data_IF_595735161621
#
_entry.id   IF_595735161621
#
_cell.length_a   1.000
_cell.length_b   1.000
_cell.length_c   1.000
_cell.angle_alpha   90.00
_cell.angle_beta   90.00
_cell.angle_gamma   90.00
#
_symmetry.space_group_name_H-M   'P 1'
#
loop_
_entity.id
_entity.type
_entity.pdbx_description
1 polymer ?
#
# COMPACT_ATOMS: atom_id res chain seq x y z
N UNK A 1 20.80 -13.93 1.81
CA UNK A 1 19.98 -12.81 2.19
C UNK A 1 20.28 -11.99 0.86
N UNK A 2 19.70 -11.92 0.00
CA UNK A 2 19.52 -11.14 -1.02
C UNK A 2 19.26 -9.94 -0.95
N UNK A 3 20.22 -8.98 -1.35
CA UNK A 3 20.05 -7.43 -0.81
C UNK A 3 19.16 -6.71 -0.84
N UNK A 4 18.66 -6.18 0.42
CA UNK A 4 17.44 -4.85 0.26
C UNK A 4 17.99 -3.67 -0.49
N UNK A 5 16.86 -3.39 -1.33
CA UNK A 5 17.26 -2.84 -2.01
C UNK A 5 17.63 -1.07 -1.59
N UNK A 6 18.90 -0.51 -1.65
CA UNK A 6 19.83 0.64 -1.28
C UNK A 6 19.17 1.79 -2.13
N UNK A 7 19.15 1.19 -3.12
CA UNK A 7 19.24 2.20 -4.39
C UNK A 7 17.77 2.92 -5.10
N UNK A 8 16.74 2.12 -4.29
CA UNK A 8 15.04 2.59 -4.84
C UNK A 8 14.79 4.13 -4.95
N UNK A 9 13.89 4.60 -5.38
CA UNK A 9 13.54 5.97 -5.51
C UNK A 9 12.62 5.97 -4.22
N UNK A 10 12.40 7.00 -3.22
CA UNK A 10 11.92 6.98 -2.29
C UNK A 10 10.06 6.68 -2.35
N UNK A 11 9.57 6.59 -3.70
CA UNK A 11 8.03 6.06 -3.73
C UNK A 11 8.40 4.58 -3.79
N UNK A 12 9.32 3.91 -4.16
CA UNK A 12 9.40 2.43 -4.19
C UNK A 12 10.13 2.08 -2.86
N UNK A 13 10.79 3.02 -1.96
CA UNK A 13 11.08 2.26 -0.54
C UNK A 13 9.57 2.45 0.38
N UNK A 14 9.04 3.65 0.20
CA UNK A 14 7.97 3.87 1.03
C UNK A 14 6.64 2.39 0.31
N UNK A 15 6.81 2.08 -0.90
CA UNK A 15 5.80 1.14 -1.44
C UNK A 15 6.20 -0.07 -0.32
N UNK A 16 7.72 -0.67 -0.68
CA UNK A 16 8.44 -1.59 0.54
C UNK A 16 7.77 -1.71 1.44
N UNK A 17 7.41 -0.46 2.10
CA UNK A 17 7.15 -0.61 3.76
C UNK A 17 5.91 -0.51 4.06
N UNK A 18 4.99 -0.06 3.46
CA UNK A 18 3.57 -0.17 3.50
C UNK A 18 3.80 -1.51 2.86
N UNK A 19 4.04 -2.42 2.14
CA UNK A 19 3.94 -4.13 1.29
C UNK A 19 3.69 -4.51 2.37
N UNK A 20 5.35 -4.57 3.17
CA UNK A 20 5.42 -5.40 3.97
C UNK A 20 4.75 -5.53 5.03
N UNK A 21 4.48 -4.16 5.57
CA UNK A 21 3.34 -3.88 6.84
C UNK A 21 2.08 -4.41 6.74
N UNK A 22 1.52 -4.31 5.74
CA UNK A 22 0.07 -4.62 5.32
C UNK A 22 -0.16 -6.43 4.39
N UNK A 23 1.02 -6.66 4.04
CA UNK A 23 1.12 -7.91 3.86
C UNK A 23 1.37 -8.99 4.81
N UNK A 24 2.23 -8.59 5.55
CA UNK A 24 2.55 -9.68 7.42
C UNK A 24 0.70 -9.40 7.94
N UNK A 25 0.18 -8.55 7.75
CA UNK A 25 -0.92 -8.46 8.58
C UNK A 25 -0.36 -8.65 10.02
N UNK A 26 0.44 -7.95 10.44
CA UNK A 26 0.47 -7.86 12.38
C UNK A 26 -0.85 -8.04 13.33
N UNK A 27 -1.90 -7.19 12.79
CA UNK A 27 -2.86 -7.00 13.25
C UNK A 27 -4.32 -7.72 12.95
N UNK A 28 -5.21 -7.95 13.81
CA UNK A 28 -6.39 -8.10 13.24
C UNK A 28 -7.29 -6.92 12.84
N UNK A 29 -6.85 -5.54 13.02
CA UNK A 29 -7.27 -4.55 12.42
C UNK A 29 -5.99 -3.52 12.26
N UNK A 30 -6.12 -2.16 11.46
CA UNK A 30 -5.33 -1.36 11.45
C UNK A 30 -3.78 -1.54 10.50
N UNK A 31 -3.82 -2.38 9.87
CA UNK A 31 -2.34 -2.90 9.56
C UNK A 31 -2.08 -1.86 8.49
N UNK A 32 -3.11 -1.40 8.03
CA UNK A 32 -2.77 -0.09 6.94
C UNK A 32 -2.45 1.57 7.77
N UNK A 33 -3.32 1.82 8.79
CA UNK A 33 -3.00 2.89 9.63
C UNK A 33 -1.56 2.85 10.19
N UNK A 34 -1.87 1.56 11.04
CA UNK A 34 -0.18 1.44 11.16
C UNK A 34 0.90 1.62 10.28
N UNK A 35 0.86 0.78 9.10
CA UNK A 35 1.61 1.03 8.00
C UNK A 35 2.35 2.40 7.71
N UNK A 36 1.10 3.66 7.50
CA UNK A 36 1.37 4.48 7.35
C UNK A 36 1.76 5.37 8.38
N UNK A 37 1.52 4.87 9.84
CA UNK A 37 1.66 6.36 10.82
C UNK A 37 3.43 5.63 10.88
N UNK A 38 3.54 4.25 10.60
CA UNK A 38 5.14 4.23 11.10
C UNK A 38 6.18 4.33 9.76
N UNK A 39 5.68 4.69 8.79
CA UNK A 39 6.37 4.97 7.61
C UNK A 39 6.37 7.05 8.10
N UNK A 40 5.70 7.41 8.58
CA UNK A 40 5.54 9.05 8.68
C UNK A 40 6.66 8.79 9.47
N UNK A 41 6.87 8.54 10.89
CA UNK A 41 7.76 8.03 12.00
C UNK A 41 9.33 8.15 11.12
N UNK A 42 9.22 7.37 10.14
CA UNK A 42 10.38 7.08 9.35
C UNK A 42 10.97 8.23 8.84
N UNK A 43 9.99 8.52 7.89
CA UNK A 43 10.48 10.00 7.16
C UNK A 43 10.79 10.92 7.58
N UNK A 44 10.26 10.88 9.25
CA UNK A 44 10.06 12.05 9.65
C UNK A 44 11.85 12.63 10.58
N UNK A 45 11.86 11.19 11.09
CA UNK A 45 12.99 10.86 11.35
C UNK A 45 14.22 10.53 11.28
N UNK A 46 13.71 10.85 9.28
CA UNK A 46 15.18 10.63 8.47
C UNK A 46 15.02 12.09 7.53
N UNK A 47 14.58 13.03 8.34
CA UNK A 47 14.47 14.36 7.79
C UNK A 47 13.73 14.66 6.18
N UNK A 48 13.20 13.46 5.70
CA UNK A 48 12.52 13.60 4.79
C UNK A 48 10.93 14.44 5.05
N UNK A 49 10.72 15.40 4.30
CA UNK A 49 9.22 16.03 4.56
C UNK A 49 8.43 15.23 3.44
N UNK A 50 6.84 14.84 3.52
CA UNK A 50 5.65 14.82 2.98
C UNK A 50 5.70 16.07 2.13
N UNK A 51 5.49 16.02 0.90
CA UNK A 51 5.15 16.89 -0.31
C UNK A 51 4.54 18.36 0.48
N UNK A 52 3.34 17.72 0.70
CA UNK A 52 2.28 18.91 1.61
C UNK A 52 2.04 18.59 2.79
N UNK A 53 1.30 19.08 3.51
CA UNK A 53 0.43 18.37 5.13
C UNK A 53 -0.33 18.32 4.64
N UNK A 54 -1.15 18.10 3.65
CA UNK A 54 -2.44 16.59 3.01
C UNK A 54 -1.80 15.81 2.50
N UNK A 55 -0.75 15.04 2.96
CA UNK A 55 -0.06 13.95 2.34
C UNK A 55 -0.49 13.01 3.40
N UNK A 56 -1.06 11.66 2.99
CA UNK A 56 -1.50 11.04 1.92
C UNK A 56 -2.55 11.97 1.12
N UNK A 57 -2.52 12.18 -0.22
CA UNK A 57 -3.43 12.36 -0.97
C UNK A 57 -4.65 11.93 -0.74
N UNK A 58 -5.25 12.83 -1.53
CA UNK A 58 -6.74 12.39 -1.95
C UNK A 58 -6.53 11.26 -2.96
N UNK A 59 -7.83 9.94 -1.96
CA UNK A 59 -8.01 8.57 -2.58
C UNK A 59 -6.95 7.66 -2.05
N UNK A 60 -6.23 7.66 -0.88
CA UNK A 60 -6.07 6.49 -0.03
C UNK A 60 -6.65 5.44 0.60
N UNK A 61 -8.20 6.16 0.65
CA UNK A 61 -9.21 5.23 0.97
C UNK A 61 -8.81 3.96 -0.40
N UNK A 62 -9.50 4.92 -1.89
CA UNK A 62 -9.22 3.90 -2.60
C UNK A 62 -8.05 2.88 -2.87
N UNK A 63 -7.02 3.29 -2.38
CA UNK A 63 -5.79 2.75 -2.93
C UNK A 63 -5.60 1.60 -1.69
N UNK A 64 -6.27 2.02 -0.27
CA UNK A 64 -6.08 0.95 0.65
C UNK A 64 -7.70 0.01 0.45
N UNK A 65 -8.64 0.03 -0.21
CA UNK A 65 -9.30 -0.61 -0.40
C UNK A 65 -8.91 -1.59 -1.61
N UNK A 66 -8.02 -1.18 -2.54
CA UNK A 66 -7.52 -2.26 -3.51
C UNK A 66 -6.09 -2.99 -3.12
N UNK A 67 -5.85 -2.23 -2.21
CA UNK A 67 -4.79 -3.37 -1.26
C UNK A 67 -5.26 -4.23 -0.58
N UNK A 68 -6.49 -3.95 0.20
CA UNK A 68 -7.07 -5.40 0.81
C UNK A 68 -7.48 -6.40 -0.37
N UNK A 69 -8.26 -6.14 -1.02
CA UNK A 69 -8.36 -6.97 -2.13
C UNK A 69 -7.02 -7.70 -2.74
N UNK A 70 -6.33 -6.58 -3.21
CA UNK A 70 -4.86 -7.58 -3.64
C UNK A 70 -4.10 -8.57 -2.82
N UNK A 71 -4.38 -8.08 -1.51
CA UNK A 71 -4.16 -8.78 -0.59
C UNK A 71 -4.59 -10.18 -0.46
N UNK A 72 -5.90 -9.88 0.13
CA UNK A 72 -6.71 -11.51 -0.24
C UNK A 72 -6.66 -12.32 -1.47
N UNK A 73 -6.15 -11.80 -2.58
CA UNK A 73 -5.87 -12.43 -4.06
C UNK A 73 -4.56 -13.07 -4.23
N UNK A 74 -3.66 -11.91 -4.18
CA UNK A 74 -2.17 -12.42 -4.85
C UNK A 74 -1.10 -12.16 -3.81
N UNK A 75 -1.33 -11.94 -2.47
CA UNK A 75 -0.10 -11.80 -1.76
C UNK A 75 0.17 -12.91 -0.97
N UNK A 76 0.92 -13.95 -0.92
CA UNK A 76 1.89 -14.26 -0.07
C UNK A 76 3.12 -13.83 0.85
N UNK A 77 2.93 -13.00 2.15
CA UNK A 77 3.99 -11.89 2.52
C UNK A 77 4.23 -13.10 3.82
N UNK A 78 6.01 -12.89 3.63
CA UNK A 78 6.34 -13.56 4.87
C UNK A 78 7.50 -13.38 5.06
N UNK A 79 8.27 -13.15 5.67
CA UNK A 79 9.92 -12.22 5.84
C UNK A 79 11.42 -12.84 5.13
N UNK A 80 10.55 -13.76 4.30
CA UNK A 80 11.41 -14.25 2.70
C UNK A 80 11.21 -13.25 1.93
N UNK A 81 9.98 -12.93 1.51
CA UNK A 81 9.53 -12.14 0.22
C UNK A 81 8.91 -10.60 0.40
N UNK A 82 9.69 -10.05 1.70
CA UNK A 82 9.83 -8.72 2.01
C UNK A 82 10.21 -7.60 1.10
N UNK A 83 11.12 -7.72 -0.18
CA UNK A 83 11.78 -7.59 -1.25
C UNK A 83 10.81 -7.57 -2.95
N UNK A 84 10.10 -7.93 -2.26
CA UNK A 84 9.03 -8.48 -3.86
C UNK A 84 8.12 -7.96 -4.38
N UNK A 85 8.23 -7.39 -5.61
CA UNK A 85 7.70 -6.25 -6.08
C UNK A 85 6.59 -7.38 -6.80
N UNK A 86 5.62 -7.29 -6.10
CA UNK A 86 4.30 -8.42 -6.19
C UNK A 86 3.41 -7.37 -6.82
N UNK A 87 2.08 -7.53 -7.17
CA UNK A 87 1.09 -6.53 -7.40
C UNK A 87 0.66 -5.86 -6.50
N UNK A 88 0.70 -6.37 -4.94
CA UNK A 88 0.77 -5.04 -3.62
C UNK A 88 1.59 -4.10 -3.67
N UNK A 89 3.03 -4.77 -3.93
CA UNK A 89 3.82 -3.46 -4.08
C UNK A 89 3.85 -2.62 -5.14
N UNK A 90 3.53 -2.73 -6.56
CA UNK A 90 2.90 -2.09 -7.83
C UNK A 90 1.68 -1.02 -7.25
N UNK A 91 1.21 -1.58 -6.86
CA UNK A 91 -0.38 -0.78 -6.02
C UNK A 91 0.34 0.04 -5.41
N UNK A 92 1.02 -0.10 -4.21
CA UNK A 92 1.45 0.92 -3.25
C UNK A 92 2.59 1.81 -3.91
N UNK A 93 3.62 1.03 -4.91
CA UNK A 93 4.54 1.74 -5.72
C UNK A 93 3.59 3.12 -6.86
N UNK A 94 3.03 2.49 -7.29
CA UNK A 94 2.02 3.45 -8.24
C UNK A 94 1.64 4.72 -7.46
N UNK A 95 0.64 4.74 -6.55
CA UNK A 95 -0.07 5.42 -5.29
C UNK A 95 1.28 6.28 -5.31
N UNK A 96 2.26 5.85 -4.54
CA UNK A 96 3.53 6.47 -3.96
C UNK A 96 4.03 7.80 -5.11
N UNK A 97 4.22 7.14 -6.43
CA UNK A 97 4.70 7.93 -7.25
C UNK A 97 3.82 9.13 -7.64
N UNK A 98 2.46 8.80 -7.32
CA UNK A 98 1.68 9.90 -7.80
C UNK A 98 1.86 11.25 -6.37
N UNK A 99 1.70 10.68 -5.90
CA UNK A 99 1.83 11.33 -4.38
C UNK A 99 3.03 12.19 -4.03
N UNK A 100 3.85 11.81 -4.06
CA UNK A 100 5.45 12.09 -3.99
C UNK A 100 5.89 13.33 -5.39
N UNK A 101 5.35 12.98 -6.39
CA UNK A 101 5.91 13.90 -7.60
C UNK A 101 5.08 14.81 -8.29
N UNK A 102 3.71 14.88 -7.89
CA UNK A 102 2.88 15.47 -7.93
C UNK A 102 2.35 14.76 -9.44
N UNK A 103 0.68 14.79 -9.32
CA UNK A 103 -0.09 14.02 -10.46
C UNK A 103 0.75 14.53 -11.89
N UNK A 104 1.18 13.82 -12.79
CA UNK A 104 0.96 13.21 -14.03
C UNK A 104 0.18 12.90 -14.51
N UNK A 105 -0.88 13.00 -15.18
CA UNK A 105 -2.45 12.46 -15.18
C UNK A 105 -1.87 11.28 -16.45
N UNK A 106 -1.78 10.07 -15.67
CA UNK A 106 -2.73 9.38 -16.78
C UNK A 106 -3.88 8.60 -16.03
N UNK A 107 -5.05 8.78 -15.91
CA UNK A 107 -6.24 8.07 -16.37
C UNK A 107 -6.22 7.11 -16.00
N UNK A 108 -5.81 6.08 -15.82
CA UNK A 108 -6.07 4.24 -15.67
C UNK A 108 -7.61 4.19 -14.99
N UNK A 109 -8.40 3.64 -15.59
CA UNK A 109 -9.95 4.06 -15.94
C UNK A 109 -10.31 3.36 -14.23
N UNK A 110 -9.38 4.02 -12.77
CA UNK A 110 -9.74 2.97 -11.53
C UNK A 110 -11.46 2.74 -11.07
N UNK A 111 -11.71 1.83 -10.40
CA UNK A 111 -13.14 1.14 -10.48
C UNK A 111 -13.32 2.37 -9.39
N UNK A 112 -14.50 2.79 -8.97
CA UNK A 112 -14.73 3.85 -8.23
C UNK A 112 -14.75 2.90 -6.51
N UNK A 113 -14.85 3.79 -5.94
CA UNK A 113 -14.44 3.42 -4.16
C UNK A 113 -15.45 2.54 -3.67
N UNK A 114 -17.04 2.71 -4.59
CA UNK A 114 -18.18 1.72 -3.79
C UNK A 114 -18.25 0.70 -4.55
N UNK A 115 -17.76 0.58 -5.87
CA UNK A 115 -17.09 -1.02 -6.70
C UNK A 115 -16.45 -1.80 -5.93
N UNK A 116 -15.01 -0.86 -5.19
CA UNK A 116 -14.09 -2.03 -4.53
C UNK A 116 -15.09 -2.66 -3.03
N UNK A 117 -15.55 -1.58 -3.04
CA UNK A 117 -15.94 -2.40 -1.60
C UNK A 117 -16.73 -3.28 -1.87
N UNK A 118 -17.98 -3.07 -2.72
CA UNK A 118 -19.06 -4.42 -3.02
C UNK A 118 -18.34 -5.61 -3.08
N UNK A 119 -16.86 -5.60 -3.54
CA UNK A 119 -16.56 -6.51 -4.37
C UNK A 119 -15.87 -7.25 -2.90
N UNK A 120 -14.99 -6.44 -1.94
CA UNK A 120 -14.83 -6.63 -0.29
C UNK A 120 -15.58 -7.33 0.26
N UNK A 121 -16.49 -6.91 0.47
CA UNK A 121 -18.05 -7.54 1.13
C UNK A 121 -18.27 -8.95 0.55
N UNK A 122 -18.61 -8.88 -0.63
CA UNK A 122 -18.60 -10.07 -1.12
C UNK A 122 -17.81 -10.87 -0.94
N UNK A 123 -16.35 -10.96 -0.87
CA UNK A 123 -15.29 -11.70 -0.80
C UNK A 123 -15.30 -12.13 0.46
N UNK A 124 -15.49 -11.31 1.34
CA UNK A 124 -16.26 -11.34 2.97
C UNK A 124 -16.88 -12.56 3.38
N UNK A 125 -17.92 -12.22 2.62
CA UNK A 125 -19.12 -12.93 2.97
C UNK A 125 -18.85 -14.65 2.69
N UNK A 126 -18.07 -14.87 1.22
CA UNK A 126 -18.08 -16.27 1.05
C UNK A 126 -17.26 -16.77 1.55
N UNK A 127 -16.41 -16.53 2.17
CA UNK A 127 -15.09 -16.88 2.96
C UNK A 127 -15.78 -17.15 5.08
N UNK A 128 -16.70 -16.51 5.03
CA UNK A 128 -17.50 -16.65 6.34
C UNK A 128 -18.91 -17.37 6.51
N UNK A 129 -18.83 -18.52 5.46
CA UNK A 129 -19.91 -19.41 5.33
C UNK A 129 -19.06 -20.27 5.17
N UNK A 130 -18.24 -20.88 5.61
CA UNK A 130 -17.75 -22.34 5.50
C UNK A 130 -17.19 -22.98 7.34
#
# INVERSE_FOLDING_TARGET
MEEFPRGESLARQCAHWVRAVVGLHFFPDANHRTAFGTLYGLLDATGVAPPNDEWPPDGIETAVLRSKLLRGLHCRTDFRTLWLRDELNRHWHGFFKRSLHGASSHDDELPSKESLRDILEYARDRRGGR
#
